data_IF_167581530092
#
_entry.id   IF_167581530092
#
_cell.length_a   1.000
_cell.length_b   1.000
_cell.length_c   1.000
_cell.angle_alpha   90.00
_cell.angle_beta   90.00
_cell.angle_gamma   90.00
#
_symmetry.space_group_name_H-M   'P 1'
#
loop_
_entity.id
_entity.type
_entity.pdbx_description
1 polymer ?
#
# COMPACT_ATOMS: atom_id res chain seq x y z
N UNK A 1 4.55 5.80 20.89
CA UNK A 1 3.92 5.07 20.28
C UNK A 1 4.49 5.01 18.42
N UNK A 2 3.92 3.97 18.08
CA UNK A 2 4.43 3.88 16.40
C UNK A 2 3.43 3.64 15.43
N UNK A 3 3.29 3.48 14.14
CA UNK A 3 2.17 3.77 13.44
C UNK A 3 2.63 2.80 12.49
N UNK A 4 2.79 1.03 12.54
CA UNK A 4 2.43 0.42 11.62
C UNK A 4 1.44 0.09 10.48
N UNK A 5 1.54 -0.59 9.82
CA UNK A 5 0.63 -1.23 8.57
C UNK A 5 -0.01 -2.37 9.21
N UNK A 6 -1.26 -2.87 9.19
CA UNK A 6 -2.17 -3.47 9.71
C UNK A 6 -1.62 -5.47 9.65
N UNK A 7 -0.79 -5.51 9.15
CA UNK A 7 -0.08 -7.00 9.19
C UNK A 7 1.34 -6.99 10.19
N UNK A 8 2.20 -5.51 9.99
CA UNK A 8 3.14 -5.40 11.31
C UNK A 8 1.89 -5.70 12.98
N UNK A 9 0.78 -4.74 13.09
CA UNK A 9 0.17 -5.15 14.12
C UNK A 9 -0.50 -6.40 14.19
N UNK A 10 -0.52 -7.04 13.74
CA UNK A 10 -1.04 -8.70 13.84
C UNK A 10 0.38 -9.48 14.48
N UNK A 11 1.40 -9.00 13.72
CA UNK A 11 2.46 -9.32 14.16
C UNK A 11 2.81 -9.00 15.54
N UNK A 12 2.70 -8.28 15.67
CA UNK A 12 3.05 -7.42 16.95
C UNK A 12 2.31 -8.00 17.79
N UNK A 13 0.57 -8.30 17.76
CA UNK A 13 -0.19 -8.91 18.74
C UNK A 13 0.42 -10.26 18.72
N UNK A 14 0.90 -10.87 17.78
CA UNK A 14 0.88 -12.39 17.83
C UNK A 14 1.86 -12.85 18.92
N UNK A 15 3.20 -11.78 18.84
CA UNK A 15 4.35 -11.70 19.27
C UNK A 15 4.32 -11.22 20.82
N UNK A 16 3.08 -10.24 21.26
CA UNK A 16 2.79 -10.19 22.89
C UNK A 16 4.01 -8.56 22.65
N UNK A 17 4.13 -7.92 21.80
CA UNK A 17 4.70 -6.85 21.56
C UNK A 17 4.42 -5.37 21.70
N UNK A 18 3.17 -5.64 22.03
CA UNK A 18 2.03 -4.49 22.72
C UNK A 18 1.39 -4.05 23.80
N UNK A 19 0.94 -2.58 24.15
CA UNK A 19 0.30 -2.79 25.49
C UNK A 19 -1.07 -2.11 25.21
N UNK A 20 -1.78 -2.18 26.05
CA UNK A 20 -3.19 -2.10 25.49
C UNK A 20 -3.49 -0.75 25.51
N UNK A 21 -4.24 -0.06 24.94
CA UNK A 21 -4.57 1.94 25.37
C UNK A 21 -5.05 2.03 25.84
N UNK A 22 -5.14 2.87 27.00
CA UNK A 22 -5.79 3.25 28.39
C UNK A 22 -6.62 4.51 27.68
N UNK A 23 -8.18 3.90 27.79
CA UNK A 23 -9.28 4.33 27.38
C UNK A 23 -9.45 5.55 28.28
N UNK A 24 -9.06 5.56 29.91
CA UNK A 24 -9.14 6.64 30.67
C UNK A 24 -9.04 7.99 30.89
N UNK A 25 -9.49 8.75 29.89
CA UNK A 25 -9.06 10.20 29.67
C UNK A 25 -9.37 11.30 30.28
N UNK A 26 -10.14 10.89 31.25
CA UNK A 26 -10.54 12.40 32.78
C UNK A 26 -11.15 12.36 32.04
N UNK A 27 -11.23 14.30 31.68
CA UNK A 27 -11.76 15.04 31.88
C UNK A 27 -11.92 15.09 30.21
N UNK A 28 -10.92 14.97 29.22
CA UNK A 28 -11.00 14.80 28.08
C UNK A 28 -12.30 13.63 27.53
N UNK A 29 -12.68 14.24 26.14
CA UNK A 29 -13.56 13.50 25.72
C UNK A 29 -13.08 12.11 25.19
N UNK A 30 -13.60 11.21 25.14
CA UNK A 30 -12.82 9.89 24.15
C UNK A 30 -13.46 10.27 22.49
N UNK A 31 -12.59 10.62 21.76
CA UNK A 31 -12.58 10.52 20.27
C UNK A 31 -12.04 9.32 19.43
N UNK A 32 -11.54 8.01 20.08
CA UNK A 32 -11.16 7.06 19.01
C UNK A 32 -12.87 6.76 18.72
N UNK A 33 -13.51 6.38 19.12
CA UNK A 33 -15.55 5.93 18.49
C UNK A 33 -15.06 7.10 17.17
N UNK A 34 -14.24 8.44 17.06
CA UNK A 34 -14.71 8.62 15.74
C UNK A 34 -14.15 8.07 14.53
N UNK A 35 -13.82 6.96 14.71
CA UNK A 35 -12.78 5.65 13.51
C UNK A 35 -14.20 5.25 13.31
N UNK A 36 -14.18 5.23 12.15
CA UNK A 36 -15.09 4.21 11.22
C UNK A 36 -15.27 2.98 11.57
N UNK A 37 -16.46 2.90 11.77
CA UNK A 37 -17.40 1.37 12.21
C UNK A 37 -16.23 0.01 10.97
N UNK A 38 -16.58 0.51 9.54
CA UNK A 38 -15.59 0.02 8.48
C UNK A 38 -14.23 -0.67 8.86
N UNK A 39 -13.81 0.36 9.17
CA UNK A 39 -12.31 0.35 9.85
C UNK A 39 -11.62 -0.63 10.69
N UNK A 40 -12.89 0.10 11.45
CA UNK A 40 -12.40 -1.24 13.04
C UNK A 40 -12.66 -1.88 12.61
N UNK A 41 -14.08 -2.23 12.16
CA UNK A 41 -14.20 -3.97 11.84
C UNK A 41 -12.70 -4.77 10.85
N UNK A 42 -12.39 -4.08 9.55
CA UNK A 42 -11.14 -4.93 9.06
C UNK A 42 -10.20 -4.92 10.11
N UNK A 43 -9.68 -3.73 10.52
CA UNK A 43 -8.72 -4.11 10.98
C UNK A 43 -8.45 -5.30 12.66
N UNK A 44 -9.85 -5.19 13.39
CA UNK A 44 -10.19 -6.27 14.04
C UNK A 44 -9.82 -7.47 13.53
N UNK A 45 -10.15 -7.94 12.15
CA UNK A 45 -9.67 -9.15 11.22
C UNK A 45 -8.26 -9.83 11.67
N UNK A 46 -7.31 -8.53 12.11
CA UNK A 46 -6.02 -9.48 12.48
C UNK A 46 -5.85 -9.86 14.43
N UNK A 47 -7.15 -9.61 14.88
CA UNK A 47 -7.04 -10.43 16.24
C UNK A 47 -6.59 -11.53 16.89
N UNK A 48 -5.82 -11.67 17.60
CA UNK A 48 -6.06 -13.02 18.51
C UNK A 48 -6.76 -13.85 19.19
N UNK A 49 -6.89 -15.10 19.65
CA UNK A 49 -7.25 -15.28 20.86
C UNK A 49 -7.51 -14.27 21.88
N UNK A 50 -7.04 -14.29 22.59
CA UNK A 50 -6.93 -12.96 23.76
C UNK A 50 -6.53 -11.82 23.92
N UNK A 51 -6.43 -11.40 22.55
CA UNK A 51 -6.07 -9.91 22.20
C UNK A 51 -6.58 -9.65 20.95
N UNK A 52 -7.97 -8.84 21.33
CA UNK A 52 -8.73 -8.13 20.14
C UNK A 52 -8.13 -6.82 20.05
N UNK A 53 -7.87 -6.70 18.16
CA UNK A 53 -7.01 -5.16 17.97
C UNK A 53 -7.24 -4.28 18.72
N UNK A 54 -8.71 -3.76 18.83
CA UNK A 54 -9.55 -2.70 18.90
C UNK A 54 -8.76 -2.07 20.52
N UNK A 55 -8.19 -3.13 21.29
CA UNK A 55 -7.59 -2.59 22.24
C UNK A 55 -6.27 -2.26 22.57
N UNK A 56 -5.14 -2.32 21.35
CA UNK A 56 -4.16 -2.29 20.97
C UNK A 56 -3.51 -1.60 20.37
N UNK A 57 -4.44 -1.20 18.77
CA UNK A 57 -4.31 -0.47 17.72
C UNK A 57 -5.93 0.77 17.40
N UNK A 58 -5.43 1.63 16.83
CA UNK A 58 -6.39 2.77 16.78
C UNK A 58 -5.81 2.83 15.34
N UNK A 59 -6.76 2.49 14.30
CA UNK A 59 -6.89 2.98 13.15
C UNK A 59 -6.56 4.71 12.52
N UNK A 60 -5.48 4.78 11.77
CA UNK A 60 -5.26 5.83 11.55
C UNK A 60 -5.78 6.47 10.12
N UNK A 61 -4.90 5.94 9.14
CA UNK A 61 -4.72 6.15 7.58
C UNK A 61 -4.96 4.85 6.71
N UNK A 62 -5.85 5.20 5.73
CA UNK A 62 -6.17 3.39 4.90
C UNK A 62 -6.22 4.30 3.48
N UNK A 63 -5.97 3.05 2.45
CA UNK A 63 -6.33 3.43 0.84
C UNK A 63 -6.00 2.01 0.34
N UNK A 64 -5.68 2.14 -0.82
CA UNK A 64 -6.10 1.02 -2.07
C UNK A 64 -4.37 0.80 -2.79
N UNK A 65 -3.99 -0.07 -2.78
CA UNK A 65 -2.77 -0.21 -4.24
C UNK A 65 -3.74 -0.38 -5.91
N UNK A 66 -3.32 0.51 -6.51
CA UNK A 66 -3.69 0.43 -8.20
C UNK A 66 -2.58 1.00 -8.61
N UNK A 67 -3.21 0.99 -10.14
CA UNK A 67 -2.78 1.59 -10.98
C UNK A 67 -2.90 3.42 -11.44
N UNK A 68 -1.70 3.48 -11.33
CA UNK A 68 -1.92 5.65 -11.99
C UNK A 68 -1.17 5.28 -12.81
N UNK A 69 -1.87 6.24 -13.71
CA UNK A 69 -1.77 6.15 -15.30
C UNK A 69 -1.36 7.70 -16.03
N UNK A 70 -1.06 7.77 -16.92
CA UNK A 70 -0.80 8.92 -17.80
C UNK A 70 -1.62 8.89 -18.97
N UNK A 71 -2.81 9.47 -18.86
CA UNK A 71 -3.91 9.55 -19.93
C UNK A 71 -3.55 10.36 -21.30
N UNK A 72 -2.81 10.37 -21.66
CA UNK A 72 -1.91 10.29 -22.65
C UNK A 72 -1.35 9.24 -23.52
N UNK A 73 -0.94 8.27 -22.73
CA UNK A 73 -0.23 6.88 -23.30
C UNK A 73 -1.15 5.34 -23.01
N UNK A 74 -1.81 5.91 -22.02
CA UNK A 74 -2.60 4.73 -21.41
C UNK A 74 -4.41 4.71 -21.29
N UNK A 75 -5.14 4.34 -21.80
CA UNK A 75 -6.54 4.31 -21.20
C UNK A 75 -7.26 3.81 -20.10
N UNK A 76 -8.13 4.11 -19.65
CA UNK A 76 -8.69 3.77 -18.22
C UNK A 76 -9.20 2.13 -18.09
N UNK A 77 -9.65 2.08 -19.79
CA UNK A 77 -10.05 0.55 -19.84
C UNK A 77 -9.08 -0.36 -20.24
N UNK A 78 -7.63 0.25 -20.55
CA UNK A 78 -6.28 -0.57 -20.09
C UNK A 78 -5.76 -0.22 -18.75
N UNK A 79 -6.12 0.65 -18.04
CA UNK A 79 -5.59 0.45 -16.61
C UNK A 79 -6.55 -0.38 -15.76
N UNK A 80 -7.57 -0.59 -15.90
CA UNK A 80 -8.51 -1.55 -15.59
C UNK A 80 -8.02 -3.22 -15.32
N UNK A 81 -6.95 -3.59 -15.66
CA UNK A 81 -6.46 -4.56 -15.52
C UNK A 81 -5.09 -4.93 -15.11
N UNK A 82 -5.04 -5.97 -14.35
CA UNK A 82 -3.59 -6.02 -14.15
C UNK A 82 -2.68 -6.76 -15.27
N UNK A 83 -3.27 -6.93 -16.33
CA UNK A 83 -2.66 -7.75 -17.60
C UNK A 83 -2.01 -6.21 -17.74
N UNK A 84 -1.94 -5.27 -17.71
CA UNK A 84 -1.39 -3.95 -18.04
C UNK A 84 0.07 -4.04 -18.01
N UNK A 85 0.52 -4.42 -16.39
CA UNK A 85 1.67 -4.91 -16.07
C UNK A 85 2.71 -5.94 -16.69
N UNK A 86 2.18 -6.79 -17.37
CA UNK A 86 2.41 -8.25 -18.06
C UNK A 86 2.85 -7.67 -19.75
N UNK A 87 1.80 -6.33 -20.62
CA UNK A 87 2.08 -6.57 -21.54
C UNK A 87 3.47 -5.51 -21.99
N UNK A 88 3.70 -6.13 -22.98
CA UNK A 88 5.52 -6.00 -23.28
C UNK A 88 5.64 -4.75 -24.24
N UNK A 89 3.97 -4.02 -24.49
CA UNK A 89 4.16 -2.87 -25.24
C UNK A 89 4.58 -1.90 -24.15
N UNK A 90 4.23 -2.05 -22.61
CA UNK A 90 4.66 -0.94 -21.70
C UNK A 90 6.07 -1.01 -20.98
N UNK A 91 6.66 -1.46 -22.17
CA UNK A 91 8.19 -2.09 -21.42
C UNK A 91 9.10 -1.11 -21.51
N UNK A 92 9.66 -0.98 -19.96
CA UNK A 92 10.53 0.07 -19.79
C UNK A 92 9.77 1.55 -19.30
N UNK A 93 7.94 1.16 -19.02
CA UNK A 93 7.63 2.53 -18.67
C UNK A 93 6.58 1.78 -17.50
N UNK A 94 6.64 1.53 -16.77
CA UNK A 94 6.46 0.73 -15.82
C UNK A 94 6.89 1.09 -14.53
N UNK A 95 6.51 1.80 -13.63
CA UNK A 95 6.89 1.32 -12.07
C UNK A 95 6.03 0.71 -10.98
N UNK A 96 6.95 0.50 -10.11
CA UNK A 96 6.20 -0.45 -9.41
C UNK A 96 6.89 -0.18 -7.85
N UNK A 97 5.73 -0.17 -7.11
CA UNK A 97 6.65 -0.07 -5.38
C UNK A 97 7.37 -0.96 -4.98
N UNK A 98 8.50 -0.80 -4.49
CA UNK A 98 9.92 -2.00 -3.61
C UNK A 98 8.95 -2.35 -2.39
N UNK A 99 8.05 -3.13 -2.44
CA UNK A 99 7.02 -3.63 -1.61
C UNK A 99 6.88 -5.28 -2.30
N UNK A 100 7.53 -6.25 -1.18
CA UNK A 100 7.48 -7.32 -1.35
C UNK A 100 6.14 -8.22 -1.56
N UNK A 101 5.23 -7.67 -0.25
CA UNK A 101 3.62 -7.84 -0.03
C UNK A 101 2.60 -7.65 -1.37
N UNK A 102 2.91 -6.19 -1.50
CA UNK A 102 2.02 -5.22 -3.21
C UNK A 102 2.50 -6.60 -4.21
N UNK A 103 3.78 -6.53 -4.57
CA UNK A 103 4.06 -7.34 -5.50
C UNK A 103 3.99 -8.94 -5.82
N UNK A 104 3.53 -9.66 -4.58
CA UNK A 104 2.79 -11.26 -4.45
C UNK A 104 1.76 -10.83 -4.94
N UNK A 105 1.18 -10.12 -3.85
CA UNK A 105 -0.84 -10.50 -4.10
C UNK A 105 -0.89 -10.10 -5.16
N UNK A 106 -0.91 -8.90 -5.89
CA UNK A 106 -1.01 -8.47 -7.51
C UNK A 106 -0.22 -9.90 -8.25
N UNK A 107 0.44 -10.38 -8.47
CA UNK A 107 1.33 -11.66 -9.13
C UNK A 107 -0.34 -12.96 -9.32
N UNK A 108 -0.63 -12.62 -8.00
CA UNK A 108 -0.85 -14.15 -7.46
C UNK A 108 -2.97 -13.64 -7.96
N UNK A 109 -3.12 -12.20 -8.18
CA UNK A 109 -4.28 -11.76 -8.80
C UNK A 109 -4.64 -11.67 -10.34
N UNK A 110 -3.70 -11.78 -10.62
CA UNK A 110 -3.22 -11.81 -12.10
C UNK A 110 -3.14 -12.71 -12.65
N UNK A 111 -2.43 -13.74 -11.89
CA UNK A 111 -2.39 -15.48 -11.77
C UNK A 111 -3.95 -15.96 -11.73
N UNK A 112 -4.70 -15.59 -11.38
CA UNK A 112 -5.42 -16.54 -10.95
C UNK A 112 -7.10 -15.22 -11.65
N UNK A 113 -7.00 -14.34 -12.32
CA UNK A 113 -8.30 -13.53 -12.86
C UNK A 113 -8.79 -14.42 -13.27
N UNK A 114 -8.91 -15.26 -14.09
CA UNK A 114 -9.93 -15.61 -14.83
C UNK A 114 -10.75 -16.75 -13.80
N UNK A 115 -10.13 -17.34 -12.66
CA UNK A 115 -10.70 -17.61 -11.04
C UNK A 115 -11.57 -16.91 -10.14
N UNK A 116 -11.15 -15.67 -10.53
CA UNK A 116 -11.65 -14.18 -9.65
C UNK A 116 -12.75 -13.73 -10.45
N UNK A 117 -12.83 -14.25 -11.95
CA UNK A 117 -13.99 -13.57 -12.69
C UNK A 117 -15.25 -14.78 -12.96
N UNK A 118 -14.77 -16.10 -12.34
CA UNK A 118 -15.75 -16.95 -12.45
C UNK A 118 -16.47 -16.87 -11.31
N UNK A 119 -15.66 -15.71 -9.94
CA UNK A 119 -16.34 -16.08 -8.57
C UNK A 119 -16.06 -17.51 -8.03
N UNK A 120 -15.35 -18.35 -8.34
CA UNK A 120 -14.33 -19.44 -7.83
C UNK A 120 -13.57 -19.67 -6.51
N UNK A 121 -13.06 -18.56 -6.53
CA UNK A 121 -11.67 -17.80 -5.33
C UNK A 121 -12.16 -16.21 -4.74
N UNK A 122 -11.59 -15.77 -4.04
CA UNK A 122 -11.97 -14.58 -3.68
C UNK A 122 -10.63 -13.74 -3.36
N UNK A 123 -10.63 -12.35 -3.77
CA UNK A 123 -9.12 -11.77 -3.60
C UNK A 123 -8.69 -12.00 -2.11
N UNK A 124 -9.12 -11.77 -1.18
CA UNK A 124 -8.98 -12.29 0.20
C UNK A 124 -8.02 -13.92 0.28
N UNK A 125 -8.83 -14.63 -0.21
CA UNK A 125 -8.08 -16.55 -0.53
C UNK A 125 -6.95 -16.12 -1.28
N UNK A 126 -6.93 -15.45 -2.32
CA UNK A 126 -5.56 -15.60 -3.40
C UNK A 126 -4.59 -14.76 -2.78
N UNK A 127 -4.52 -13.77 -1.83
CA UNK A 127 -3.74 -12.71 -1.56
C UNK A 127 -3.04 -13.18 -0.58
N UNK A 128 -3.83 -13.85 0.35
CA UNK A 128 -3.12 -14.67 1.55
C UNK A 128 -2.81 -16.06 2.18
N UNK A 129 -2.93 -16.32 0.22
CA UNK A 129 -2.02 -17.70 0.55
C UNK A 129 -1.20 -17.63 0.39
N UNK A 130 -0.04 -18.30 1.01
CA UNK A 130 1.15 -17.96 1.14
C UNK A 130 1.67 -19.70 1.22
N UNK A 131 1.37 -20.57 0.54
CA UNK A 131 1.85 -22.14 0.64
C UNK A 131 3.19 -21.92 -0.88
N UNK A 132 3.56 -23.09 -0.61
CA UNK A 132 5.01 -23.06 -1.50
C UNK A 132 4.76 -23.13 -2.83
N UNK A 133 3.71 -22.89 -3.37
CA UNK A 133 2.54 -23.57 -4.78
C UNK A 133 2.57 -21.70 -5.07
N UNK A 134 2.12 -20.93 -4.22
CA UNK A 134 1.27 -19.78 -4.35
C UNK A 134 2.60 -18.89 -4.99
N UNK A 135 3.75 -19.29 -3.54
CA UNK A 135 5.12 -17.86 -3.61
C UNK A 135 5.44 -18.60 -5.03
N UNK A 136 5.67 -19.95 -5.77
CA UNK A 136 6.24 -20.01 -6.78
C UNK A 136 5.63 -20.03 -8.20
N UNK A 137 4.53 -19.56 -8.06
CA UNK A 137 3.82 -19.14 -9.30
C UNK A 137 3.57 -17.31 -8.99
N UNK A 138 3.60 -16.95 -8.06
CA UNK A 138 3.98 -15.53 -7.77
C UNK A 138 5.52 -14.73 -8.74
N UNK A 139 6.07 -15.79 -7.80
CA UNK A 139 7.68 -15.94 -8.61
C UNK A 139 7.85 -15.66 -9.80
N UNK A 140 6.99 -17.17 -10.68
CA UNK A 140 6.40 -16.88 -12.15
C UNK A 140 6.72 -15.75 -12.69
N UNK A 141 5.60 -15.49 -11.95
CA UNK A 141 4.90 -14.23 -12.63
C UNK A 141 5.58 -13.01 -13.03
N UNK A 142 5.88 -12.52 -11.56
CA UNK A 142 7.12 -11.22 -11.60
C UNK A 142 8.15 -11.25 -12.06
N UNK A 143 8.67 -12.55 -12.50
CA UNK A 143 9.83 -12.82 -13.37
C UNK A 143 9.79 -12.37 -15.00
N UNK A 144 8.48 -13.21 -15.30
CA UNK A 144 7.86 -12.42 -16.65
C UNK A 144 7.46 -11.08 -16.60
N UNK A 145 6.78 -10.82 -15.63
CA UNK A 145 6.46 -9.03 -15.70
C UNK A 145 8.06 -7.87 -15.46
N UNK A 146 9.04 -8.42 -15.18
CA UNK A 146 10.38 -7.93 -14.38
C UNK A 146 10.80 -7.06 -15.87
N UNK A 147 10.93 -7.33 -16.84
CA UNK A 147 11.14 -7.02 -17.84
C UNK A 147 10.72 -5.67 -18.53
N UNK A 148 9.60 -5.25 -18.13
CA UNK A 148 8.63 -4.43 -18.37
C UNK A 148 8.41 -3.39 -17.56
N UNK A 149 9.33 -3.44 -15.80
CA UNK A 149 9.83 -2.58 -15.06
C UNK A 149 11.01 -1.95 -15.18
N UNK A 150 10.79 -0.47 -15.47
CA UNK A 150 11.63 0.68 -15.28
C UNK A 150 12.38 0.98 -14.38
N UNK A 151 11.75 0.14 -12.94
CA UNK A 151 12.05 0.98 -11.29
C UNK A 151 11.19 0.67 -10.40
N UNK A 152 12.09 -0.19 -9.72
CA UNK A 152 11.53 -0.52 -8.09
C UNK A 152 11.56 0.88 -7.33
N UNK A 153 10.45 1.84 -7.09
CA UNK A 153 10.15 2.87 -6.34
C UNK A 153 9.65 2.54 -4.60
N UNK A 154 10.40 3.56 -4.49
CA UNK A 154 9.35 3.27 -3.06
C UNK A 154 8.70 5.49 -2.91
N UNK A 155 9.56 6.52 -3.70
CA UNK A 155 8.76 7.89 -3.65
C UNK A 155 9.37 8.08 -4.81
N UNK A 156 10.18 7.93 -5.63
CA UNK A 156 10.81 8.68 -6.57
C UNK A 156 9.36 8.25 -7.75
N UNK A 157 8.33 7.62 -7.73
CA UNK A 157 7.31 7.49 -8.64
C UNK A 157 6.81 8.21 -9.20
N UNK A 158 6.06 9.38 -8.40
CA UNK A 158 5.68 10.28 -8.43
C UNK A 158 6.05 11.47 -9.23
N UNK A 159 7.27 11.80 -9.03
CA UNK A 159 8.15 12.72 -10.30
C UNK A 159 8.50 11.96 -11.52
N UNK A 160 8.41 10.64 -11.95
CA UNK A 160 8.92 9.89 -13.40
C UNK A 160 7.39 10.51 -14.02
N UNK A 161 6.19 10.34 -13.12
CA UNK A 161 5.29 10.75 -13.91
C UNK A 161 4.63 11.57 -14.00
N UNK A 162 4.95 12.46 -13.23
CA UNK A 162 4.89 13.78 -13.34
C UNK A 162 5.54 14.96 -14.98
N UNK A 163 6.74 14.01 -14.53
CA UNK A 163 7.62 14.28 -15.73
C UNK A 163 7.66 13.20 -17.15
N UNK A 164 6.33 12.94 -17.41
CA UNK A 164 6.03 11.77 -18.18
C UNK A 164 7.32 10.53 -18.91
N UNK A 165 8.84 10.54 -17.92
CA UNK A 165 9.19 9.56 -17.86
C UNK A 165 8.90 8.17 -17.93
N UNK A 166 7.62 7.59 -17.04
CA UNK A 166 7.03 6.35 -16.68
C UNK A 166 4.96 6.77 -17.26
N UNK A 167 4.60 5.60 -17.66
CA UNK A 167 2.87 5.71 -18.56
C UNK A 167 2.43 5.15 -16.98
N UNK A 168 3.22 4.44 -16.38
CA UNK A 168 1.93 3.33 -15.56
C UNK A 168 2.83 3.19 -14.16
N UNK A 169 2.21 3.42 -12.94
CA UNK A 169 2.75 3.27 -11.86
C UNK A 169 1.87 2.75 -10.85
N UNK A 170 2.64 1.09 -10.50
CA UNK A 170 1.99 0.25 -9.63
C UNK A 170 1.90 1.60 -8.06
N UNK A 171 1.22 2.02 -7.60
CA UNK A 171 1.61 2.67 -6.49
C UNK A 171 0.28 2.60 -5.25
N UNK A 172 0.34 3.87 -4.21
CA UNK A 172 -0.58 3.51 -3.38
C UNK A 172 -1.46 4.86 -3.23
N UNK A 173 -3.19 4.70 -3.16
CA UNK A 173 -4.47 5.89 -3.76
C UNK A 173 -3.62 7.33 -2.91
N UNK A 174 -2.89 7.46 -1.85
CA UNK A 174 -2.37 8.47 -1.43
C UNK A 174 -1.03 9.05 -2.46
N UNK A 175 0.02 8.10 -2.50
CA UNK A 175 0.60 9.04 -3.58
C UNK A 175 0.01 9.51 -4.71
N UNK A 176 -0.91 8.72 -5.18
CA UNK A 176 -1.86 8.96 -6.47
C UNK A 176 -2.48 10.13 -6.63
N UNK A 177 -3.16 10.52 -5.82
CA UNK A 177 -3.56 11.96 -5.16
C UNK A 177 -2.61 12.99 -5.17
N UNK A 178 -1.37 13.05 -4.61
CA UNK A 178 -0.14 13.61 -4.65
C UNK A 178 0.23 14.02 -5.97
N UNK A 179 0.83 13.14 -6.66
CA UNK A 179 0.90 12.89 -8.36
C UNK A 179 0.10 13.61 -8.86
N UNK A 180 -1.18 13.66 -8.92
CA UNK A 180 -2.42 13.86 -9.71
C UNK A 180 -2.05 15.43 -9.86
N UNK A 181 -2.57 15.92 -8.57
CA UNK A 181 -2.36 17.32 -8.37
C UNK A 181 -0.83 18.09 -8.90
N UNK A 182 0.24 17.21 -8.66
CA UNK A 182 1.22 18.28 -9.53
C UNK A 182 1.71 17.66 -10.51
N UNK A 183 0.74 16.78 -11.56
CA UNK A 183 1.38 16.53 -12.39
C UNK A 183 -0.03 17.60 -13.06
N UNK A 184 -1.25 17.57 -12.88
CA UNK A 184 -2.33 18.79 -13.19
C UNK A 184 -1.37 20.30 -13.35
N UNK A 185 -0.62 20.72 -12.34
CA UNK A 185 0.10 22.12 -12.17
C UNK A 185 0.69 22.03 -13.13
N UNK A 186 1.82 21.40 -13.99
CA UNK A 186 2.34 21.27 -14.67
C UNK A 186 1.71 20.77 -16.43
N UNK A 187 0.77 20.72 -16.15
CA UNK A 187 -0.41 20.39 -17.76
C UNK A 187 -0.20 18.87 -18.02
N UNK A 188 0.11 17.78 -17.17
CA UNK A 188 -0.04 16.25 -17.37
C UNK A 188 -0.95 15.33 -16.46
N UNK A 189 -1.40 14.66 -17.84
CA UNK A 189 -3.09 14.26 -16.96
C UNK A 189 -2.72 12.73 -16.53
N UNK A 190 -2.95 12.92 -15.43
CA UNK A 190 -2.82 11.61 -14.59
C UNK A 190 -3.99 10.93 -14.37
N UNK A 191 -4.34 9.95 -14.00
CA UNK A 191 -5.42 9.34 -13.69
C UNK A 191 -5.26 8.23 -12.40
N UNK A 192 -6.35 7.36 -11.31
CA UNK A 192 -6.25 6.30 -11.45
C UNK A 192 -6.89 5.30 -10.94
N UNK A 193 -6.61 3.64 -10.58
CA UNK A 193 -8.00 3.10 -10.89
C UNK A 193 -7.38 1.85 -9.76
N UNK A 194 -8.23 1.59 -9.64
CA UNK A 194 -8.06 -0.34 -8.66
C UNK A 194 -8.52 -1.06 -9.75
N UNK A 195 -7.85 -2.21 -10.09
CA UNK A 195 -8.65 -3.28 -11.51
C UNK A 195 -9.51 -3.47 -11.00
N UNK A 196 -10.46 -3.92 -12.02
CA UNK A 196 -11.34 -5.09 -11.65
C UNK A 196 -11.60 -5.94 -11.21
N UNK A 197 -9.85 -7.19 -11.15
CA UNK A 197 -9.65 -8.15 -10.83
C UNK A 197 -9.57 -7.96 -9.09
N UNK A 198 -9.20 -6.63 -8.42
CA UNK A 198 -9.52 -6.30 -7.17
C UNK A 198 -8.12 -6.17 -6.82
N UNK A 199 -7.74 -5.72 -5.68
CA UNK A 199 -6.15 -5.39 -4.98
C UNK A 199 -6.26 -5.53 -2.89
N UNK A 200 -5.08 -4.81 -3.03
CA UNK A 200 -4.59 -4.93 -1.65
C UNK A 200 -5.68 -3.35 -1.11
N UNK A 201 -6.40 -3.40 0.12
CA UNK A 201 -6.31 -2.09 0.86
C UNK A 201 -5.81 -2.64 2.40
N UNK A 202 -5.47 -1.17 2.36
CA UNK A 202 -3.75 -1.37 3.47
C UNK A 202 -4.61 -0.34 4.32
N UNK A 203 -4.19 -0.59 6.02
CA UNK A 203 -4.75 0.00 7.25
C UNK A 203 -3.65 0.18 8.52
N UNK A 204 -3.28 1.55 8.31
CA UNK A 204 -2.33 1.91 9.19
C UNK A 204 -2.97 2.15 10.58
N UNK A 205 -2.12 1.66 11.73
CA UNK A 205 -2.87 1.95 12.67
C UNK A 205 -1.87 2.58 13.77
N UNK A 206 -2.13 2.88 14.60
CA UNK A 206 -1.36 3.65 16.18
C UNK A 206 -1.48 2.87 17.28
N UNK A 207 0.01 2.62 17.29
CA UNK A 207 0.19 1.14 18.76
C UNK A 207 1.32 1.47 19.44
N UNK A 208 0.68 1.25 20.95
CA UNK A 208 1.69 1.58 21.72
C UNK A 208 2.76 0.36 22.18
N UNK A 209 4.40 0.21 21.69
CA UNK A 209 5.31 -0.83 21.98
C UNK A 209 5.00 -1.65 23.36
N UNK A 210 5.46 -2.34 23.32
CA UNK A 210 5.71 -3.30 25.20
C UNK A 210 6.24 -2.57 26.33
N UNK A 211 7.31 -1.75 25.73
CA UNK A 211 8.54 -0.95 26.39
C UNK A 211 8.37 0.12 26.42
N UNK A 212 7.27 0.69 25.89
CA UNK A 212 6.90 2.33 26.04
C UNK A 212 6.47 2.98 28.03
N UNK A 213 7.23 3.35 28.12
CA UNK A 213 7.29 4.06 29.63
C UNK A 213 5.71 4.88 29.96
N UNK A 214 5.10 5.42 29.03
CA UNK A 214 4.15 6.47 29.45
C UNK A 214 3.21 6.19 28.19
N UNK A 215 2.42 4.96 28.77
CA UNK A 215 1.02 4.49 28.41
C UNK A 215 -0.31 5.60 28.20
N UNK A 216 -0.26 6.28 29.28
CA UNK A 216 -0.99 7.31 29.44
C UNK A 216 -1.04 8.45 28.32
N UNK A 217 0.13 8.99 28.26
CA UNK A 217 0.57 9.95 27.14
C UNK A 217 0.37 9.92 25.57
N UNK A 218 0.41 8.36 25.78
CA UNK A 218 0.79 8.01 24.54
C UNK A 218 -0.46 7.25 24.21
N UNK A 219 -1.75 7.23 24.96
CA UNK A 219 -3.24 7.19 24.40
C UNK A 219 -3.83 8.07 24.31
N UNK A 220 -3.42 9.39 25.25
CA UNK A 220 -3.88 10.87 24.87
C UNK A 220 -3.83 11.22 23.56
N UNK A 221 -2.37 10.93 23.03
CA UNK A 221 -1.91 11.43 22.29
C UNK A 221 -3.28 10.45 20.90
N UNK A 222 -2.97 9.72 20.73
CA UNK A 222 -3.72 8.33 19.74
C UNK A 222 -5.19 9.06 19.69
N UNK A 223 -5.66 9.32 20.83
CA UNK A 223 -6.61 9.67 21.08
C UNK A 223 -7.20 10.91 20.61
N UNK A 224 -6.38 12.27 20.71
CA UNK A 224 -5.79 13.16 20.32
C UNK A 224 -5.95 13.57 18.46
N UNK A 225 -5.71 12.27 17.79
CA UNK A 225 -5.48 12.59 16.38
C UNK A 225 -6.37 11.83 15.94
N UNK A 226 -7.84 11.53 16.66
CA UNK A 226 -8.78 11.20 16.05
C UNK A 226 -10.00 12.44 16.49
N UNK A 227 -9.59 13.04 16.65
CA UNK A 227 -10.24 14.82 16.88
C UNK A 227 -10.50 15.43 14.94
N UNK A 228 -11.70 15.35 14.51
CA UNK A 228 -11.78 15.65 13.11
C UNK A 228 -11.43 16.48 12.90
N UNK A 229 -11.24 17.93 13.52
CA UNK A 229 -10.41 18.68 13.03
C UNK A 229 -8.93 18.62 13.13
N UNK A 230 -8.18 17.73 13.96
CA UNK A 230 -6.68 16.98 13.55
C UNK A 230 -6.97 15.80 12.53
N UNK A 231 -7.69 15.20 12.51
CA UNK A 231 -7.72 14.16 11.66
C UNK A 231 -7.81 15.16 9.35
N UNK A 232 -8.47 16.08 9.49
CA UNK A 232 -8.17 17.37 8.41
C UNK A 232 -7.12 17.58 8.37
N UNK A 233 -6.09 18.06 9.10
CA UNK A 233 -4.97 18.60 9.21
C UNK A 233 -4.01 17.71 8.99
N UNK A 234 -4.28 16.69 9.40
CA UNK A 234 -3.31 15.16 8.88
C UNK A 234 -3.72 14.97 7.23
N UNK A 235 -5.02 14.66 6.79
CA UNK A 235 -5.14 14.73 6.13
C UNK A 235 -4.67 15.58 4.57
N UNK A 236 -4.62 16.84 5.25
CA UNK A 236 -4.27 18.18 4.36
C UNK A 236 -2.64 18.10 3.97
N UNK A 237 -1.96 17.45 4.72
CA UNK A 237 -0.12 17.42 5.02
C UNK A 237 -0.01 16.27 4.63
N UNK A 238 -0.27 15.03 4.61
CA UNK A 238 0.01 13.53 4.28
C UNK A 238 -0.29 13.41 2.94
N UNK A 239 -1.80 14.08 2.37
CA UNK A 239 -2.27 13.30 1.58
C UNK A 239 -3.19 11.72 1.54
N UNK A 240 -2.94 11.23 2.65
CA UNK A 240 -3.40 10.34 2.90
C UNK A 240 -5.21 10.32 3.54
N UNK A 241 -5.71 9.35 3.29
CA UNK A 241 -7.38 9.51 4.08
C UNK A 241 -7.06 8.73 5.51
N UNK A 242 -7.89 9.81 6.19
CA UNK A 242 -7.72 9.74 7.40
C UNK A 242 -9.03 8.07 8.05
N UNK A 243 -8.81 7.91 9.12
CA UNK A 243 -9.76 6.59 9.93
C UNK A 243 -10.93 7.24 10.05
N UNK A 244 -10.97 8.36 10.40
CA UNK A 244 -12.25 9.64 10.76
C UNK A 244 -12.95 9.36 10.16
N UNK A 245 -14.45 8.81 10.70
CA UNK A 245 -15.50 8.99 9.49
C UNK A 245 -17.07 9.56 10.49
N UNK A 246 -16.76 11.46 10.29
CA UNK A 246 -17.68 11.55 11.30
C UNK A 246 -18.24 13.10 10.08
N UNK A 247 -19.53 13.52 10.70
CA UNK A 247 -20.54 14.27 9.48
C UNK A 247 -19.31 15.34 9.54
N UNK A 248 -18.16 15.61 9.88
CA UNK A 248 -17.52 17.11 9.45
C UNK A 248 -16.43 16.43 8.53
N UNK A 249 -16.00 15.88 8.67
CA UNK A 249 -14.82 14.58 7.83
C UNK A 249 -16.08 14.97 6.37
N UNK A 250 -16.97 13.86 6.36
CA UNK A 250 -17.89 14.07 5.21
C UNK A 250 -18.43 15.44 4.43
N UNK A 251 -18.84 16.44 5.11
CA UNK A 251 -18.93 17.57 4.78
C UNK A 251 -17.51 18.44 4.22
N UNK A 252 -16.34 18.48 4.88
CA UNK A 252 -15.31 18.76 4.57
C UNK A 252 -14.77 18.39 3.30
N UNK A 253 -15.14 16.96 3.02
CA UNK A 253 -14.25 16.21 1.84
C UNK A 253 -15.19 15.97 0.72
N UNK A 254 -16.20 16.63 1.32
CA UNK A 254 -17.38 16.48 -0.12
C UNK A 254 -17.48 17.59 -0.88
N UNK A 255 -17.07 17.95 -2.13
CA UNK A 255 -16.65 18.33 -3.73
C UNK A 255 -17.73 18.45 -4.67
N UNK A 256 -18.76 19.35 -4.31
CA UNK A 256 -20.01 19.61 -5.33
C UNK A 256 -19.63 19.97 -6.64
N UNK A 257 -18.38 19.79 -7.30
CA UNK A 257 -17.71 20.57 -9.02
C UNK A 257 -17.85 19.00 -9.20
N UNK A 258 -17.33 17.66 -8.83
CA UNK A 258 -17.13 16.69 -9.76
C UNK A 258 -18.51 15.99 -9.80
N UNK A 259 -18.45 15.28 -11.15
CA UNK A 259 -19.67 14.64 -11.58
C UNK A 259 -19.56 13.34 -11.12
N UNK A 260 -18.77 12.80 -10.10
CA UNK A 260 -19.04 10.90 -9.79
C UNK A 260 -19.59 11.41 -8.47
N UNK A 261 -20.29 10.38 -7.91
CA UNK A 261 -21.17 9.76 -7.16
C UNK A 261 -20.54 8.68 -6.45
N UNK A 262 -20.28 8.21 -5.01
CA UNK A 262 -19.64 7.23 -4.51
C UNK A 262 -20.86 6.90 -3.18
N UNK A 263 -20.35 5.46 -3.25
CA UNK A 263 -21.73 4.96 -2.25
C UNK A 263 -20.42 4.82 -0.95
N UNK A 264 -20.45 5.22 0.44
CA UNK A 264 -19.50 4.89 1.31
C UNK A 264 -20.25 5.26 2.45
N UNK A 265 -21.11 4.64 2.44
CA UNK A 265 -22.28 4.34 3.35
C UNK A 265 -21.38 3.51 4.56
N UNK A 266 -20.59 2.44 3.71
CA UNK A 266 -19.73 1.46 4.53
C UNK A 266 -19.12 2.44 5.50
N UNK A 267 -18.59 3.41 4.83
CA UNK A 267 -17.22 4.18 5.51
C UNK A 267 -17.86 4.71 6.69
N UNK A 268 -19.38 6.18 6.35
CA UNK A 268 -19.03 7.11 7.22
C UNK A 268 -20.55 6.30 8.20
N UNK A 269 -20.91 5.47 7.60
CA UNK A 269 -21.99 4.40 8.06
C UNK A 269 -23.36 5.31 8.17
N UNK A 270 -25.05 5.04 9.03
CA UNK A 270 -25.75 5.60 8.81
C UNK A 270 -26.29 7.17 8.19
N UNK A 271 -25.25 7.59 8.20
CA UNK A 271 -25.07 9.25 7.90
C UNK A 271 -25.79 9.32 6.44
N UNK A 272 -27.05 10.62 6.86
CA UNK A 272 -27.73 11.31 5.41
C UNK A 272 -26.88 11.44 4.40
N UNK A 273 -26.86 11.14 3.29
CA UNK A 273 -26.00 11.04 1.97
C UNK A 273 -24.84 10.69 1.75
N UNK A 274 -24.89 9.84 2.62
CA UNK A 274 -23.19 9.07 2.74
C UNK A 274 -23.45 7.26 1.31
N UNK A 275 -24.56 7.55 0.88
CA UNK A 275 -24.80 6.69 -0.20
C UNK A 275 -24.52 6.96 -1.48
N UNK A 276 -24.37 8.21 -1.58
CA UNK A 276 -24.54 9.06 -3.05
C UNK A 276 -23.71 10.06 -2.85
N UNK A 277 -22.15 10.31 -2.30
CA UNK A 277 -21.38 11.40 -2.36
C UNK A 277 -20.87 11.93 -3.29
N UNK A 278 -20.67 13.33 -3.63
CA UNK A 278 -19.30 13.82 -4.47
C UNK A 278 -17.94 14.14 -3.82
N UNK A 279 -17.38 13.43 -4.22
CA UNK A 279 -16.11 13.22 -3.34
C UNK A 279 -15.06 12.62 -4.35
N UNK A 280 -13.88 12.98 -4.04
CA UNK A 280 -13.19 12.40 -4.56
C UNK A 280 -12.72 10.54 -4.85
N UNK A 281 -13.01 9.49 -5.42
CA UNK A 281 -12.76 8.69 -5.73
C UNK A 281 -11.07 8.13 -5.64
N UNK A 282 -10.38 8.36 -5.83
CA UNK A 282 -8.69 8.39 -5.33
C UNK A 282 -8.94 8.17 -4.01
N UNK A 283 -9.55 9.02 -3.13
CA UNK A 283 -9.52 9.08 -1.83
C UNK A 283 -9.77 7.88 -1.15
N UNK A 284 -11.53 8.13 -1.59
CA UNK A 284 -12.53 7.51 -1.15
C UNK A 284 -13.07 6.88 -1.63
N UNK A 285 -12.93 5.76 -2.19
CA UNK A 285 -13.58 4.40 -3.13
C UNK A 285 -14.83 4.29 -3.31
N UNK A 286 -15.11 3.85 -4.24
CA UNK A 286 -17.06 3.14 -3.75
C UNK A 286 -16.70 1.99 -3.09
N UNK A 287 -18.21 1.73 -2.86
CA UNK A 287 -18.07 0.65 -2.03
C UNK A 287 -18.07 -0.55 -3.36
N UNK A 288 -18.24 -0.70 -4.03
CA UNK A 288 -17.75 -1.63 -5.27
C UNK A 288 -16.46 -2.17 -5.51
N UNK A 289 -15.87 -0.78 -4.88
CA UNK A 289 -14.15 -0.76 -5.43
C UNK A 289 -13.65 -1.47 -4.05
N UNK A 290 -14.24 -1.26 -3.10
CA UNK A 290 -13.89 -1.88 -1.83
C UNK A 290 -13.75 -3.29 -1.39
N UNK A 291 -14.97 -3.69 -1.84
CA UNK A 291 -15.93 -5.24 -1.79
C UNK A 291 -15.29 -5.89 -2.66
N UNK A 292 -14.58 -5.50 -3.92
CA UNK A 292 -13.53 -6.34 -4.34
C UNK A 292 -11.48 -6.74 -3.80
N UNK A 293 -11.58 -5.72 -2.90
CA UNK A 293 -10.09 -5.33 -2.23
C UNK A 293 -10.38 -6.20 -0.96
N UNK A 294 -8.71 -6.79 -0.60
CA UNK A 294 -8.85 -7.56 0.52
C UNK A 294 -7.43 -6.91 1.32
N UNK A 295 -7.60 -7.08 2.47
CA UNK A 295 -5.79 -6.70 3.19
C UNK A 295 -5.40 -7.76 3.10
N UNK A 296 -3.86 -7.69 3.16
CA UNK A 296 -3.10 -9.02 3.23
C UNK A 296 -2.38 -8.72 4.57
N UNK A 297 -2.92 -9.92 5.22
CA UNK A 297 -2.12 -10.43 6.21
C UNK A 297 -0.68 -10.79 6.23
N UNK A 298 -0.06 -10.75 8.00
CA UNK A 298 1.58 -11.63 8.22
C UNK A 298 0.60 -12.70 7.63
N UNK A 299 2.21 -12.79 6.52
CA UNK A 299 2.40 -14.13 6.21
C UNK A 299 3.10 -15.30 7.24
N UNK A 300 3.25 -14.68 8.64
CA UNK A 300 3.66 -15.87 9.83
C UNK A 300 5.39 -16.27 9.49
N UNK A 301 5.60 -17.09 9.74
CA UNK A 301 6.60 -18.08 9.73
C UNK A 301 6.54 -17.91 8.15
N UNK A 302 6.33 -18.07 7.22
CA UNK A 302 6.23 -17.91 5.63
C UNK A 302 6.81 -16.66 5.38
N UNK A 303 7.06 -15.82 6.26
CA UNK A 303 7.26 -14.40 6.03
C UNK A 303 8.97 -14.23 5.00
N UNK A 304 10.00 -15.43 5.43
CA UNK A 304 11.19 -15.07 5.13
C UNK A 304 11.19 -15.75 3.54
N UNK A 305 10.27 -17.03 3.16
CA UNK A 305 10.31 -17.46 1.97
C UNK A 305 9.78 -16.39 0.72
N UNK A 306 8.75 -15.70 1.10
CA UNK A 306 8.41 -14.97 0.13
C UNK A 306 9.41 -13.66 0.23
N UNK A 307 10.50 -13.39 1.66
CA UNK A 307 11.32 -12.22 1.47
C UNK A 307 12.66 -12.64 0.11
N UNK A 308 12.61 -14.16 0.58
CA UNK A 308 13.72 -14.72 -0.70
C UNK A 308 13.41 -14.61 -1.65
N UNK A 309 11.89 -15.12 -1.81
CA UNK A 309 11.05 -15.18 -3.00
C UNK A 309 11.25 -13.69 -4.06
N UNK A 310 11.21 -12.59 -3.28
CA UNK A 310 11.52 -11.42 -3.85
C UNK A 310 13.09 -10.66 -3.83
N UNK A 311 13.72 -11.44 -3.55
CA UNK A 311 15.23 -10.88 -3.28
C UNK A 311 15.33 -11.78 -4.67
N UNK A 312 15.42 -12.77 -5.22
CA UNK A 312 15.02 -13.86 -5.98
C UNK A 312 15.02 -13.39 -7.61
N UNK A 313 13.41 -12.44 -7.21
CA UNK A 313 13.00 -11.62 -8.14
C UNK A 313 13.61 -10.20 -8.76
N UNK A 314 14.84 -9.84 -7.70
CA UNK A 314 14.83 -8.56 -8.12
C UNK A 314 16.47 -8.93 -7.78
N UNK A 315 17.15 -9.99 -7.67
CA UNK A 315 18.78 -10.32 -7.75
C UNK A 315 19.01 -10.37 -9.14
N UNK A 316 18.37 -10.70 -9.97
CA UNK A 316 18.15 -11.13 -11.14
C UNK A 316 19.13 -10.23 -12.25
N UNK A 317 19.41 -9.07 -11.97
CA UNK A 317 19.62 -8.02 -11.94
C UNK A 317 21.07 -7.22 -12.46
N UNK A 318 21.78 -7.91 -11.82
CA UNK A 318 23.12 -8.60 -11.81
C UNK A 318 23.77 -9.60 -12.89
N UNK A 319 23.39 -8.86 -14.02
CA UNK A 319 24.01 -9.54 -15.32
C UNK A 319 24.95 -10.06 -15.35
N UNK A 320 25.44 -11.39 -16.19
CA UNK A 320 26.81 -12.16 -15.54
C UNK A 320 28.12 -11.34 -15.89
N UNK A 321 27.67 -10.84 -16.94
CA UNK A 321 28.66 -9.75 -17.63
C UNK A 321 29.28 -8.63 -16.47
N UNK A 322 28.21 -8.58 -15.58
CA UNK A 322 28.70 -7.31 -14.84
C UNK A 322 29.13 -7.64 -13.84
N UNK A 323 29.06 -8.97 -13.30
CA UNK A 323 29.94 -9.53 -11.91
C UNK A 323 31.33 -10.31 -12.63
N UNK A 324 31.28 -10.57 -14.13
CA UNK A 324 32.39 -10.56 -14.11
C UNK A 324 32.89 -9.30 -14.11
N UNK A 325 32.95 -8.03 -15.05
CA UNK A 325 33.43 -7.10 -15.07
C UNK A 325 33.93 -6.41 -13.72
N UNK A 326 33.70 -6.47 -12.86
CA UNK A 326 33.69 -6.14 -11.48
C UNK A 326 35.03 -7.00 -10.89
N UNK A 327 35.08 -8.29 -11.40
CA UNK A 327 36.23 -9.31 -10.56
C UNK A 327 37.06 -8.76 -11.71
N UNK A 328 36.74 -8.55 -13.05
CA UNK A 328 38.23 -8.46 -13.58
C UNK A 328 38.80 -6.80 -13.35
N UNK A 329 37.95 -6.03 -13.60
CA UNK A 329 38.69 -4.70 -12.80
C UNK A 329 39.13 -4.73 -11.27
N UNK A 330 38.40 -5.68 -10.10
CA UNK A 330 39.62 -5.73 -9.04
C UNK A 330 40.05 -6.76 -9.59
N UNK A 331 40.34 -8.13 -10.00
CA UNK A 331 42.12 -8.38 -10.48
C UNK A 331 42.94 -7.68 -10.92
N UNK A 332 42.48 -6.67 -12.11
CA UNK A 332 43.37 -5.56 -12.64
C UNK A 332 44.19 -4.99 -11.70
N UNK A 333 43.36 -4.37 -10.13
CA UNK A 333 43.77 -3.37 -9.69
C UNK A 333 44.71 -4.13 -8.93
N UNK A 334 44.64 -5.33 -8.34
CA UNK A 334 45.52 -6.26 -7.68
C UNK A 334 46.40 -6.02 -8.00
N UNK A 335 46.58 -6.81 -9.53
CA UNK A 335 48.17 -7.23 -10.35
C UNK A 335 48.71 -5.77 -10.41
N UNK A 336 47.82 -4.72 -10.60
CA UNK A 336 48.96 -3.64 -10.62
C UNK A 336 49.34 -2.91 -9.41
N UNK A 337 48.33 -3.18 -8.21
CA UNK A 337 49.25 -2.79 -7.28
C UNK A 337 50.21 -4.15 -6.61
N UNK A 338 50.45 -5.13 -7.11
CA UNK A 338 51.71 -6.08 -6.77
C UNK A 338 52.66 -6.12 -7.48
N UNK A 339 52.39 -5.35 -9.16
CA UNK A 339 53.43 -4.61 -9.83
C UNK A 339 53.97 -3.20 -9.38
N UNK A 340 53.20 -2.61 -8.85
CA UNK A 340 53.58 -1.07 -8.38
C UNK A 340 54.47 -0.99 -6.98
N UNK A 341 54.24 -2.26 -6.14
CA UNK A 341 54.98 -2.96 -4.71
C UNK A 341 56.04 -3.14 -5.27
N UNK A 342 56.43 -3.98 -6.46
CA UNK A 342 57.73 -4.88 -6.57
C UNK A 342 58.55 -3.65 -7.38
N UNK A 343 57.94 -2.62 -8.38
CA UNK A 343 58.95 -1.26 -8.80
C UNK A 343 59.56 -0.56 -7.63
N UNK A 344 59.34 -0.77 -6.17
CA UNK A 344 59.19 0.04 -5.03
C UNK A 344 61.07 -0.84 -4.43
N UNK A 345 61.04 -1.70 -4.67
CA UNK A 345 62.03 -2.50 -4.47
C UNK A 345 62.96 -3.27 -5.44
#
# INVERSE_FOLDING_TARGET
VVCPSEYIIERMLRKDLLLPIDRNFGHTPDYIPNVSPYIRHELNKTSQPERQTEDYAVPYMWGTAGILFNKKFITAEEADTWDILWDSKNRGKILMKDSYRDAYGTAIIYAHARELADSTVTVEQLMNDNSPQAIALAEQRLKVMKPNIAGWEADFGKEMMTKNKAWINFTWSGDAVWAIEEADAVGVELDYTVPCEGSNIWYDGWVIPRYARNVKAASYFINYLCQPSVALRNMDAIGYVSAVATPEIMEAKTDTTLDVHSDLSYFFGPLPGADSLQIDPVQYPDRRVVERCAMIRDFGDRTELVLEMWSRVKGDNLNTGIVLLIFAVFGLLFIWLVYAKIRKY
#
